data_IF_850811614293
#
_entry.id   IF_850811614293
#
_cell.length_a   1.000
_cell.length_b   1.000
_cell.length_c   1.000
_cell.angle_alpha   90.00
_cell.angle_beta   90.00
_cell.angle_gamma   90.00
#
_symmetry.space_group_name_H-M   'P 1'
#
loop_
_entity.id
_entity.type
_entity.pdbx_description
1 polymer ?
#
# COMPACT_ATOMS: atom_id res chain seq x y z
N UNK A 1 -56.03 37.85 -38.16
CA UNK A 1 -54.81 37.64 -38.47
C UNK A 1 -54.44 37.16 -36.98
N UNK A 2 -53.70 36.11 -36.68
CA UNK A 2 -53.59 35.58 -35.42
C UNK A 2 -52.20 35.53 -34.88
N UNK A 3 -51.13 36.53 -34.49
CA UNK A 3 -49.84 35.61 -34.34
C UNK A 3 -49.59 34.97 -33.27
N UNK A 4 -48.92 33.52 -33.51
CA UNK A 4 -48.58 32.53 -32.20
C UNK A 4 -47.09 32.78 -32.00
N UNK A 5 -46.93 33.07 -31.03
CA UNK A 5 -45.46 33.14 -30.48
C UNK A 5 -44.99 31.73 -30.17
N UNK A 6 -44.02 31.40 -30.51
CA UNK A 6 -43.31 29.95 -29.79
C UNK A 6 -42.25 30.48 -28.96
N UNK A 7 -42.29 30.10 -27.80
CA UNK A 7 -41.75 30.20 -26.57
C UNK A 7 -41.28 28.77 -26.31
N UNK A 8 -39.68 29.07 -26.97
CA UNK A 8 -38.54 27.51 -26.89
C UNK A 8 -37.87 27.52 -25.39
N UNK A 9 -38.29 26.84 -24.78
CA UNK A 9 -37.69 26.39 -23.30
C UNK A 9 -36.42 26.28 -24.08
N UNK A 10 -35.28 26.46 -23.66
CA UNK A 10 -33.55 26.06 -23.70
C UNK A 10 -33.35 25.05 -22.33
N UNK A 11 -33.13 23.80 -22.09
CA UNK A 11 -33.05 23.32 -21.47
C UNK A 11 -31.53 23.04 -21.26
N UNK A 12 -30.84 23.53 -20.13
CA UNK A 12 -29.28 23.58 -19.90
C UNK A 12 -29.06 22.01 -19.16
N UNK A 13 -28.43 21.23 -19.92
CA UNK A 13 -28.15 20.13 -19.37
C UNK A 13 -26.74 20.50 -18.57
N UNK A 14 -26.38 20.85 -17.25
CA UNK A 14 -25.30 20.93 -16.77
C UNK A 14 -24.81 19.33 -16.59
N UNK A 15 -23.41 18.96 -17.87
CA UNK A 15 -22.56 18.14 -17.33
C UNK A 15 -22.08 18.48 -16.48
N UNK A 16 -22.14 18.22 -15.34
CA UNK A 16 -21.28 17.72 -14.15
C UNK A 16 -20.25 16.92 -14.18
N UNK A 17 -18.79 17.32 -14.59
CA UNK A 17 -17.50 16.68 -14.65
C UNK A 17 -17.20 16.34 -12.93
N UNK A 18 -17.37 15.24 -12.64
CA UNK A 18 -16.85 14.78 -11.00
C UNK A 18 -15.06 15.10 -11.46
N UNK A 19 -14.72 15.71 -11.05
CA UNK A 19 -13.42 15.68 -10.98
C UNK A 19 -12.80 15.23 -9.54
N UNK A 20 -11.98 14.03 -9.71
CA UNK A 20 -11.65 13.35 -8.85
C UNK A 20 -10.65 13.61 -8.16
N UNK A 21 -10.63 14.86 -6.85
CA UNK A 21 -9.68 14.88 -6.10
C UNK A 21 -8.10 14.67 -6.63
N UNK A 22 -7.36 15.24 -6.31
CA UNK A 22 -5.67 15.16 -6.97
C UNK A 22 -5.11 14.41 -6.14
N UNK A 23 -5.56 14.08 -4.91
CA UNK A 23 -4.45 12.94 -3.88
C UNK A 23 -5.14 11.73 -4.00
N UNK A 24 -5.93 11.56 -4.38
CA UNK A 24 -6.73 10.08 -4.97
C UNK A 24 -5.93 9.62 -5.94
N UNK A 25 -5.99 10.84 -7.20
CA UNK A 25 -4.96 9.64 -8.27
C UNK A 25 -3.50 9.94 -7.96
N UNK A 26 -3.02 10.57 -7.10
CA UNK A 26 -1.77 10.20 -6.94
C UNK A 26 -1.43 8.87 -6.63
N UNK A 27 -2.10 8.82 -5.26
CA UNK A 27 -2.20 7.45 -4.33
C UNK A 27 -2.63 6.28 -5.59
N UNK A 28 -3.42 6.41 -6.60
CA UNK A 28 -3.42 5.20 -7.42
C UNK A 28 -2.01 4.57 -8.10
N UNK A 29 -0.83 5.71 -8.35
CA UNK A 29 -0.34 5.59 -8.97
C UNK A 29 1.34 5.52 -8.33
N UNK A 30 1.26 4.98 -6.69
CA UNK A 30 2.50 5.00 -5.80
C UNK A 30 2.83 3.44 -6.22
N UNK A 31 4.13 3.12 -6.25
CA UNK A 31 4.46 1.86 -6.25
C UNK A 31 4.89 1.62 -4.84
N UNK A 32 4.69 0.55 -4.08
CA UNK A 32 4.36 0.37 -2.99
C UNK A 32 5.44 -0.74 -2.30
N UNK A 33 6.64 -0.34 -1.64
CA UNK A 33 7.67 -0.84 -1.64
C UNK A 33 7.40 -1.51 0.02
N UNK A 34 7.57 -2.99 0.25
CA UNK A 34 7.85 -3.29 1.39
C UNK A 34 8.82 -4.33 2.07
N UNK A 35 9.46 -4.20 3.37
CA UNK A 35 10.74 -5.07 3.77
C UNK A 35 11.07 -5.36 4.97
N UNK A 36 11.21 -6.37 5.50
CA UNK A 36 11.82 -6.77 6.38
C UNK A 36 12.29 -6.93 7.61
N UNK A 37 13.00 -6.64 8.40
CA UNK A 37 14.24 -6.60 9.12
C UNK A 37 14.54 -7.75 10.08
N UNK A 38 15.94 -8.27 10.12
CA UNK A 38 16.33 -9.13 11.51
C UNK A 38 15.51 -9.75 12.11
N UNK A 39 15.39 -10.56 12.62
CA UNK A 39 14.39 -10.75 14.43
C UNK A 39 15.95 -11.34 15.01
N UNK A 40 15.98 -11.43 16.29
CA UNK A 40 16.24 -12.33 17.08
C UNK A 40 15.82 -14.07 16.82
N UNK A 41 16.83 -14.59 15.56
CA UNK A 41 16.11 -15.87 15.05
C UNK A 41 15.95 -16.38 13.62
N UNK A 42 14.92 -16.93 13.33
CA UNK A 42 14.95 -17.58 11.61
C UNK A 42 13.72 -16.71 11.29
N UNK A 43 13.94 -15.60 11.22
CA UNK A 43 12.56 -14.12 10.88
C UNK A 43 12.83 -14.46 9.25
N UNK A 44 12.27 -14.45 8.21
CA UNK A 44 12.50 -14.08 7.04
C UNK A 44 12.94 -12.52 6.73
N UNK A 45 13.88 -12.57 5.96
CA UNK A 45 14.19 -11.02 5.77
C UNK A 45 13.83 -11.18 3.86
N UNK A 46 13.58 -9.92 4.02
CA UNK A 46 13.14 -10.16 2.35
C UNK A 46 12.36 -8.82 1.91
N UNK A 47 12.56 -8.00 0.60
CA UNK A 47 12.05 -7.04 0.53
C UNK A 47 10.88 -7.58 -0.53
N UNK A 48 10.01 -6.44 -1.14
CA UNK A 48 9.07 -6.50 -2.13
C UNK A 48 8.72 -5.17 -2.57
N UNK A 49 8.56 -5.23 -4.02
CA UNK A 49 7.78 -4.05 -4.63
C UNK A 49 7.06 -4.37 -5.59
N UNK A 50 5.53 -3.75 -5.80
CA UNK A 50 4.87 -3.72 -6.33
C UNK A 50 4.21 -2.47 -6.69
N UNK A 51 3.55 -2.50 -8.10
CA UNK A 51 3.52 -1.39 -8.97
C UNK A 51 1.96 -1.61 -9.47
N UNK A 52 1.42 -0.58 -9.48
CA UNK A 52 0.04 -0.39 -9.76
C UNK A 52 -0.51 -1.35 -10.96
N UNK A 53 0.55 -1.46 -12.13
CA UNK A 53 0.16 -2.48 -13.02
C UNK A 53 0.18 -4.05 -12.42
N UNK A 54 0.64 -4.06 -11.31
CA UNK A 54 0.75 -5.46 -10.50
C UNK A 54 1.69 -5.89 -11.49
N UNK A 55 3.54 -5.80 -11.50
CA UNK A 55 4.47 -5.74 -11.94
C UNK A 55 4.53 -6.27 -9.88
N UNK A 56 5.47 -7.48 -9.47
CA UNK A 56 6.40 -7.55 -8.07
C UNK A 56 7.82 -7.97 -8.55
N UNK A 57 8.61 -7.17 -8.00
CA UNK A 57 9.78 -7.35 -7.78
C UNK A 57 10.18 -8.34 -6.52
N UNK A 58 10.37 -9.19 -6.17
CA UNK A 58 10.57 -9.91 -5.02
C UNK A 58 12.24 -9.79 -4.70
N UNK A 59 12.83 -9.97 -3.33
CA UNK A 59 14.27 -9.68 -2.83
C UNK A 59 14.24 -10.98 -1.87
N UNK A 60 14.19 -12.41 -1.73
CA UNK A 60 14.48 -13.20 -0.75
C UNK A 60 16.47 -12.59 -0.41
N UNK A 61 16.45 -12.34 1.14
CA UNK A 61 17.84 -12.07 2.11
C UNK A 61 18.35 -13.18 2.69
N UNK A 62 17.52 -13.53 3.50
CA UNK A 62 18.00 -14.91 4.70
C UNK A 62 16.15 -15.35 4.99
N UNK A 63 16.58 -16.72 5.36
CA UNK A 63 15.77 -17.47 6.00
C UNK A 63 14.20 -17.31 5.05
N UNK A 64 14.44 -16.87 4.28
CA UNK A 64 13.37 -17.09 2.54
C UNK A 64 13.65 -18.51 1.90
N UNK A 65 12.31 -18.98 1.41
CA UNK A 65 12.51 -20.21 0.79
C UNK A 65 13.18 -19.98 -0.66
N UNK A 66 12.80 -18.88 -1.08
CA UNK A 66 14.01 -18.20 -2.42
C UNK A 66 14.49 -17.03 -1.59
N UNK A 67 15.65 -17.50 -2.36
CA UNK A 67 16.85 -16.13 -1.79
C UNK A 67 17.40 -15.85 -3.36
N UNK A 68 17.33 -14.63 -3.48
CA UNK A 68 17.92 -13.94 -4.30
C UNK A 68 16.09 -13.17 -4.86
N UNK A 69 16.53 -12.64 -6.13
CA UNK A 69 15.44 -11.97 -6.99
C UNK A 69 14.43 -12.64 -7.93
N UNK A 70 13.37 -12.41 -7.85
CA UNK A 70 12.66 -13.08 -8.46
C UNK A 70 11.31 -11.79 -8.86
N UNK A 71 11.04 -12.05 -10.02
CA UNK A 71 9.99 -10.93 -10.94
C UNK A 71 9.32 -12.09 -11.18
N UNK A 72 7.53 -11.08 -10.92
CA UNK A 72 6.09 -12.17 -11.67
C UNK A 72 5.55 -10.75 -11.43
N UNK A 73 4.11 -11.44 -12.10
CA UNK A 73 3.23 -10.70 -12.33
C UNK A 73 1.75 -10.71 -11.79
N UNK A 74 0.76 -9.36 -11.05
CA UNK A 74 -0.03 -10.01 -10.71
C UNK A 74 -1.55 -9.54 -11.33
N UNK A 75 -2.75 -9.75 -11.01
CA UNK A 75 -3.59 -9.00 -11.42
C UNK A 75 -3.57 -7.80 -10.77
N UNK A 76 -3.72 -6.32 -11.03
CA UNK A 76 -3.82 -5.23 -11.06
C UNK A 76 -4.44 -4.61 -9.62
N UNK A 77 -5.46 -6.01 -9.40
CA UNK A 77 -6.49 -5.77 -8.64
C UNK A 77 -5.66 -6.47 -7.04
N UNK A 78 -4.75 -7.19 -7.29
CA UNK A 78 -3.85 -7.63 -5.73
C UNK A 78 -3.43 -6.09 -5.64
N UNK A 79 -2.89 -5.09 -6.36
CA UNK A 79 -2.07 -4.03 -5.98
C UNK A 79 -3.17 -2.90 -5.21
N UNK A 80 -4.60 -3.23 -5.81
CA UNK A 80 -5.22 -1.83 -4.91
C UNK A 80 -5.89 -2.94 -3.64
N UNK A 81 -6.34 -4.29 -3.69
CA UNK A 81 -6.33 -4.59 -2.52
C UNK A 81 -5.35 -4.05 -1.70
N UNK A 82 -3.83 -4.33 -1.56
CA UNK A 82 -2.77 -3.94 -0.85
C UNK A 82 -2.68 -2.85 -0.67
N UNK A 83 -3.26 -1.66 -1.39
CA UNK A 83 -3.28 -0.19 -1.23
C UNK A 83 -4.80 0.08 -0.40
N UNK A 84 -5.60 -0.61 -0.49
CA UNK A 84 -6.76 -0.11 0.27
C UNK A 84 -6.98 -0.85 1.41
N UNK A 85 -6.15 -1.85 2.12
CA UNK A 85 -5.34 -2.90 3.42
C UNK A 85 -4.33 -1.56 4.17
N UNK A 86 -3.12 -1.08 3.38
CA UNK A 86 -2.97 -0.17 3.54
C UNK A 86 -3.16 1.01 4.10
N UNK A 87 -4.24 1.46 3.54
CA UNK A 87 -4.60 2.95 3.70
C UNK A 87 -4.50 3.88 4.74
N UNK A 88 -5.53 2.68 5.94
CA UNK A 88 -5.33 3.41 7.13
C UNK A 88 -3.91 3.43 7.88
N UNK A 89 -2.82 2.77 7.64
CA UNK A 89 -1.33 2.81 8.10
C UNK A 89 -0.72 3.74 7.10
N UNK A 90 -0.76 4.30 6.13
CA UNK A 90 -0.19 4.94 5.58
C UNK A 90 -0.07 6.72 5.79
N UNK A 91 1.20 7.11 6.24
CA UNK A 91 1.30 8.15 6.45
C UNK A 91 0.76 9.52 5.34
N UNK A 92 0.86 10.37 5.65
CA UNK A 92 0.75 11.99 4.76
C UNK A 92 1.61 11.74 3.58
N UNK A 93 1.29 11.93 2.28
CA UNK A 93 2.56 11.92 1.52
C UNK A 93 3.73 12.85 1.55
N UNK A 94 5.05 12.25 1.39
CA UNK A 94 6.11 13.35 1.97
C UNK A 94 6.19 12.85 3.30
N UNK A 95 5.67 12.30 4.63
CA UNK A 95 6.22 11.94 5.85
C UNK A 95 7.11 10.76 5.82
N UNK A 96 7.57 10.64 6.74
CA UNK A 96 8.19 9.78 7.77
C UNK A 96 7.78 9.36 8.88
N UNK A 97 7.26 8.07 9.02
CA UNK A 97 6.86 8.14 10.10
C UNK A 97 6.95 6.99 10.90
N UNK A 98 7.48 6.69 12.24
CA UNK A 98 7.91 5.56 13.02
C UNK A 98 6.41 5.07 13.92
N UNK A 99 5.96 3.76 13.85
CA UNK A 99 4.90 3.56 15.05
C UNK A 99 5.16 3.58 16.36
N UNK A 100 4.48 4.53 17.06
CA UNK A 100 4.73 4.73 18.65
C UNK A 100 3.51 4.37 19.46
N UNK A 101 3.14 4.90 20.64
CA UNK A 101 2.23 3.99 21.10
C UNK A 101 1.93 2.65 22.19
N UNK A 102 3.08 2.34 21.88
CA UNK A 102 3.16 0.86 22.41
C UNK A 102 2.81 0.72 23.77
N UNK A 103 1.07 0.16 24.22
CA UNK A 103 1.33 -0.40 25.05
C UNK A 103 1.84 -1.49 26.00
N UNK A 104 2.47 -1.78 25.28
CA UNK A 104 3.56 -3.15 25.88
C UNK A 104 4.68 -3.51 24.28
N UNK A 105 5.87 -3.48 24.83
CA UNK A 105 7.08 -3.86 24.15
C UNK A 105 7.29 -5.55 24.62
N UNK A 106 7.17 -6.47 23.17
CA UNK A 106 7.95 -7.64 23.26
C UNK A 106 9.53 -7.29 22.30
N UNK A 107 10.39 -7.67 23.03
CA UNK A 107 12.05 -7.98 22.50
C UNK A 107 11.73 -8.96 21.29
N UNK A 108 13.26 -8.38 20.69
CA UNK A 108 13.58 -9.78 19.54
C UNK A 108 12.83 -9.79 18.25
N UNK A 109 11.94 -8.86 18.03
CA UNK A 109 10.89 -8.98 16.83
C UNK A 109 11.48 -8.24 15.73
N UNK A 110 11.32 -8.55 14.33
CA UNK A 110 11.57 -7.45 13.12
C UNK A 110 10.64 -6.39 13.34
N UNK A 111 11.21 -5.43 12.41
CA UNK A 111 10.76 -4.20 11.83
C UNK A 111 10.55 -4.28 10.45
N UNK A 112 9.05 -3.82 10.14
CA UNK A 112 8.14 -3.96 8.46
C UNK A 112 8.55 -2.18 8.65
N UNK A 113 9.37 -2.18 7.19
CA UNK A 113 9.13 -0.57 6.16
C UNK A 113 8.35 -1.12 5.56
N UNK A 114 7.55 0.39 5.20
CA UNK A 114 6.68 0.45 3.73
C UNK A 114 7.15 1.54 3.33
N UNK A 115 7.48 1.92 1.77
CA UNK A 115 7.69 2.96 1.27
C UNK A 115 6.42 3.11 0.03
N UNK A 116 6.23 4.64 0.01
CA UNK A 116 4.57 4.56 -1.09
C UNK A 116 5.66 5.76 -2.22
N UNK A 117 6.12 4.92 -2.89
CA UNK A 117 6.81 6.25 -4.04
C UNK A 117 6.27 6.47 -5.00
N UNK A 118 6.12 7.44 -5.12
CA UNK A 118 5.56 8.59 -6.48
C UNK A 118 5.85 8.85 -7.80
N UNK A 119 5.29 8.56 -8.97
CA UNK A 119 6.30 8.76 -10.14
C UNK A 119 6.88 10.40 -10.31
N UNK A 120 6.57 11.24 -9.25
CA UNK A 120 7.15 12.49 -9.29
C UNK A 120 8.72 12.62 -8.24
N UNK A 121 8.70 11.35 -7.66
CA UNK A 121 9.90 11.12 -6.93
C UNK A 121 9.56 11.38 -5.23
N UNK A 122 8.62 11.68 -4.87
CA UNK A 122 7.78 11.77 -3.65
C UNK A 122 7.57 10.67 -3.00
N UNK A 123 8.56 10.26 -1.59
CA UNK A 123 8.26 8.87 -0.94
C UNK A 123 7.95 9.27 0.27
N UNK A 124 6.61 8.49 0.66
CA UNK A 124 6.03 8.36 2.01
C UNK A 124 6.59 7.28 2.62
N UNK A 125 7.05 6.96 4.20
CA UNK A 125 7.83 5.92 4.67
C UNK A 125 7.20 5.72 6.21
N UNK A 126 6.68 4.42 6.21
CA UNK A 126 6.22 3.95 7.86
C UNK A 126 6.99 2.75 8.19
N UNK A 127 7.59 3.21 9.46
CA UNK A 127 8.70 2.25 10.01
C UNK A 127 7.38 1.25 10.64
N UNK A 128 7.49 0.81 11.25
CA UNK A 128 6.85 -0.66 12.28
C UNK A 128 7.34 -1.55 12.45
N UNK A 129 7.80 -1.63 14.38
CA UNK A 129 8.18 -2.68 15.07
C UNK A 129 7.02 -3.38 15.20
N UNK A 130 7.35 -4.77 15.11
CA UNK A 130 6.03 -5.70 14.77
C UNK A 130 6.09 -5.67 16.91
N UNK A 131 7.57 -6.14 17.30
CA UNK A 131 7.04 -6.13 18.94
C UNK A 131 6.19 -4.58 19.91
N UNK A 132 5.90 -3.89 18.93
CA UNK A 132 4.74 -2.47 19.73
C UNK A 132 3.27 -2.86 19.67
N UNK A 133 3.09 -3.50 20.92
CA UNK A 133 2.00 -3.95 21.35
C UNK A 133 0.95 -2.87 21.43
N UNK A 134 -0.61 -2.89 20.09
CA UNK A 134 -1.52 -1.85 21.07
C UNK A 134 -2.57 -2.65 20.31
N UNK A 135 -3.85 -2.17 20.16
CA UNK A 135 -5.01 -2.91 19.60
C UNK A 135 -4.56 -2.51 18.15
N UNK A 136 -4.10 -1.33 17.59
CA UNK A 136 -4.16 -0.68 16.80
C UNK A 136 -3.01 -1.70 15.95
N UNK A 137 -1.67 -1.57 16.64
CA UNK A 137 -0.26 -2.41 15.77
C UNK A 137 -0.16 -3.50 15.84
N UNK A 138 -1.72 -4.49 16.34
CA UNK A 138 -1.76 -6.00 16.47
C UNK A 138 -2.27 -6.11 14.73
N UNK A 139 -3.25 -5.31 14.91
CA UNK A 139 -4.13 -5.29 13.60
C UNK A 139 -3.24 -5.10 12.14
N UNK A 140 -2.13 -3.92 12.24
CA UNK A 140 -1.10 -3.73 11.57
C UNK A 140 -0.24 -4.98 11.39
N UNK A 141 0.25 -5.80 12.40
CA UNK A 141 0.93 -6.93 12.47
C UNK A 141 0.31 -8.32 11.64
N UNK A 142 -1.26 -8.26 12.42
CA UNK A 142 -1.86 -9.19 11.15
C UNK A 142 -2.30 -9.18 9.91
N UNK A 143 -2.14 -7.85 9.38
CA UNK A 143 -2.16 -7.48 7.96
C UNK A 143 -0.23 -7.45 7.32
N UNK A 144 0.72 -6.99 8.09
CA UNK A 144 2.30 -7.69 7.79
C UNK A 144 2.27 -9.14 7.32
N UNK A 145 1.62 -9.92 8.30
CA UNK A 145 1.73 -11.37 8.57
C UNK A 145 0.93 -11.84 7.08
N UNK A 146 0.25 -11.10 6.51
CA UNK A 146 -0.53 -11.53 5.55
C UNK A 146 -0.24 -11.49 4.05
N UNK A 147 0.16 -10.07 3.82
CA UNK A 147 1.04 -9.49 2.81
C UNK A 147 1.72 -10.67 1.67
N UNK A 148 2.53 -11.96 2.28
CA UNK A 148 3.23 -12.76 1.22
C UNK A 148 2.01 -13.79 0.32
N UNK A 149 0.97 -14.22 1.26
CA UNK A 149 -0.51 -14.32 0.77
C UNK A 149 -0.90 -13.41 0.06
N UNK A 150 -1.46 -12.35 0.30
CA UNK A 150 -2.32 -11.40 -0.53
C UNK A 150 -1.63 -11.12 -1.87
N UNK A 151 -0.33 -11.12 -2.18
CA UNK A 151 0.13 -10.51 -3.36
C UNK A 151 0.80 -12.09 -3.95
N UNK A 152 0.36 -12.98 -3.43
CA UNK A 152 1.07 -14.06 -4.10
C UNK A 152 2.41 -14.76 -4.12
N UNK A 153 3.18 -14.33 -3.01
CA UNK A 153 4.68 -14.78 -2.74
C UNK A 153 4.40 -15.74 -1.98
N UNK A 154 3.73 -16.26 -1.15
CA UNK A 154 4.22 -17.00 -0.03
C UNK A 154 4.75 -17.85 -0.40
N UNK A 155 4.79 -18.98 -0.85
CA UNK A 155 5.50 -19.93 -1.79
C UNK A 155 7.18 -19.48 -2.22
N UNK A 156 7.41 -18.03 -2.09
CA UNK A 156 8.71 -17.61 -1.88
C UNK A 156 9.48 -17.26 -0.70
N UNK A 157 8.31 -16.88 0.01
CA UNK A 157 8.77 -16.38 1.79
C UNK A 157 9.14 -17.87 2.87
N UNK A 158 7.65 -18.84 2.52
CA UNK A 158 7.67 -19.73 3.53
C UNK A 158 7.37 -21.35 2.76
#
# INVERSE_FOLDING_TARGET
>A
MKKLLIAGVFTFTLVGCASTPPQAQGMMQETILYSSSPCFGACPIYSVEISPSGAVHFDGKQYTKVTGTQDLTVSPSVYKKLQQELQTYRPETGANVKTTGCQQTATDQPSAYFWWKRPDGTVTRLSHYIGCISPANIELNKLIENIPKLIGIEDLVH
#
